data_IF_612318097253
#
_entry.id   IF_612318097253
#
_cell.length_a   1.000
_cell.length_b   1.000
_cell.length_c   1.000
_cell.angle_alpha   90.00
_cell.angle_beta   90.00
_cell.angle_gamma   90.00
#
_symmetry.space_group_name_H-M   'P 1'
#
loop_
_entity.id
_entity.type
_entity.pdbx_description
1 polymer ?
#
# COMPACT_ATOMS: atom_id res chain seq x y z
N UNK A 1 31.18 -22.12 11.83
CA UNK A 1 30.03 -22.46 12.02
C UNK A 1 29.70 -20.69 11.05
N UNK A 2 28.68 -20.92 9.81
CA UNK A 2 28.47 -19.92 9.10
C UNK A 2 27.59 -18.54 9.78
N UNK A 3 27.65 -17.82 9.89
CA UNK A 3 27.29 -16.31 10.12
C UNK A 3 25.83 -16.34 9.24
N UNK A 4 24.78 -15.89 9.63
CA UNK A 4 23.79 -15.86 8.87
C UNK A 4 22.96 -14.14 9.61
N UNK A 5 21.83 -13.40 9.14
CA UNK A 5 21.37 -12.81 9.26
C UNK A 5 19.76 -12.72 8.38
N UNK A 6 18.98 -12.19 9.32
CA UNK A 6 17.45 -12.12 9.00
C UNK A 6 16.58 -11.15 9.21
N UNK A 7 16.26 -10.41 7.98
CA UNK A 7 15.74 -9.38 8.49
C UNK A 7 13.92 -9.32 7.55
N UNK A 8 13.15 -9.33 8.25
CA UNK A 8 11.34 -9.75 7.84
C UNK A 8 10.58 -8.44 8.24
N UNK A 9 9.52 -8.20 7.62
CA UNK A 9 8.42 -6.94 8.35
C UNK A 9 8.19 -7.63 9.69
N UNK A 10 8.08 -5.63 10.18
CA UNK A 10 7.75 -5.88 11.42
C UNK A 10 6.80 -6.19 12.02
N UNK A 11 5.40 -6.76 11.09
CA UNK A 11 4.16 -7.42 11.83
C UNK A 11 3.82 -8.01 9.96
N UNK A 12 3.26 -9.36 10.72
CA UNK A 12 2.78 -10.30 9.81
C UNK A 12 1.71 -10.85 10.10
N UNK A 13 -0.11 -10.63 8.98
CA UNK A 13 -1.10 -11.34 9.31
C UNK A 13 -1.34 -12.18 8.81
N UNK A 14 -1.63 -13.47 8.55
CA UNK A 14 -2.16 -14.03 7.68
C UNK A 14 -2.59 -15.43 8.33
N UNK A 15 -3.80 -15.64 7.07
CA UNK A 15 -4.92 -17.09 7.17
C UNK A 15 -6.24 -15.99 6.18
N UNK A 16 -7.46 -16.66 6.24
CA UNK A 16 -8.25 -16.07 5.54
C UNK A 16 -8.76 -15.41 5.83
N UNK A 17 -9.64 -14.18 5.30
CA UNK A 17 -9.79 -12.73 6.23
C UNK A 17 -9.05 -12.05 6.66
N UNK A 18 -7.71 -12.40 6.84
CA UNK A 18 -6.58 -11.38 7.54
C UNK A 18 -6.86 -10.10 6.60
N UNK A 19 -7.35 -9.77 5.02
CA UNK A 19 -7.73 -8.37 5.02
C UNK A 19 -8.86 -7.19 5.47
N UNK A 20 -9.96 -8.16 6.72
CA UNK A 20 -10.23 -7.11 7.81
C UNK A 20 -9.81 -6.56 8.51
N UNK A 21 -8.37 -7.14 8.96
CA UNK A 21 -7.20 -6.19 9.67
C UNK A 21 -6.90 -4.87 9.18
N UNK A 22 -6.87 -4.88 8.07
CA UNK A 22 -6.44 -3.27 7.01
C UNK A 22 -7.48 -2.61 7.57
N UNK A 23 -8.53 -2.14 8.12
CA UNK A 23 -9.64 -1.14 8.49
C UNK A 23 -8.94 -0.91 9.76
N UNK A 24 -8.52 -1.24 10.76
CA UNK A 24 -7.86 -0.96 11.87
C UNK A 24 -6.45 -0.45 11.82
N UNK A 25 -5.45 -1.45 11.13
CA UNK A 25 -4.30 -1.00 10.97
C UNK A 25 -4.14 0.85 9.99
N UNK A 26 -4.53 0.75 8.77
CA UNK A 26 -4.68 2.32 8.31
C UNK A 26 -4.93 3.28 8.87
N UNK A 27 -6.05 3.37 9.75
CA UNK A 27 -6.19 4.65 10.57
C UNK A 27 -5.21 4.38 11.73
N UNK A 28 -4.32 3.88 11.97
CA UNK A 28 -3.21 4.41 13.09
C UNK A 28 -2.35 4.77 11.71
N UNK A 29 -2.27 4.67 10.66
CA UNK A 29 -1.29 5.17 9.72
C UNK A 29 -1.12 6.46 9.33
N UNK A 30 -2.85 6.95 9.15
CA UNK A 30 -3.02 8.27 8.94
C UNK A 30 -4.54 8.36 8.32
N UNK A 31 -4.48 9.17 6.94
CA UNK A 31 -6.10 9.63 6.98
C UNK A 31 -6.01 9.72 5.17
N UNK A 32 -4.93 9.31 4.51
CA UNK A 32 -4.71 9.37 3.61
C UNK A 32 -4.06 7.99 2.55
N UNK A 33 -3.86 7.23 1.29
CA UNK A 33 -3.19 6.47 1.14
C UNK A 33 -2.87 7.04 -0.31
N UNK A 34 -1.45 6.61 -0.34
CA UNK A 34 -1.17 6.01 -2.24
C UNK A 34 -1.54 4.23 -2.40
N UNK A 35 -2.54 4.31 -3.18
CA UNK A 35 -2.44 2.81 -3.11
C UNK A 35 -1.84 2.47 -4.73
N UNK A 36 -0.59 1.56 -4.36
CA UNK A 36 0.10 1.49 -5.63
C UNK A 36 -0.40 0.17 -6.15
N UNK A 37 -0.53 -0.40 -7.52
CA UNK A 37 -0.95 -1.15 -7.72
C UNK A 37 -0.54 -1.60 -9.21
N UNK A 38 -0.48 -3.17 -9.96
CA UNK A 38 -0.07 -3.39 -10.89
C UNK A 38 -1.47 -3.12 -12.12
N UNK A 39 -0.89 -3.37 -13.47
CA UNK A 39 -1.57 -2.96 -14.94
C UNK A 39 -3.54 -2.83 -14.71
N UNK A 40 -3.94 -3.78 -14.09
CA UNK A 40 -5.19 -4.00 -14.01
C UNK A 40 -5.98 -3.47 -13.03
N UNK A 41 -5.39 -3.18 -11.94
CA UNK A 41 -6.21 -2.94 -10.48
C UNK A 41 -7.14 -3.75 -9.74
N UNK A 42 -7.33 -4.68 -10.28
CA UNK A 42 -8.23 -5.97 -10.02
C UNK A 42 -8.22 -5.97 -8.45
N UNK A 43 -6.76 -6.42 -8.25
CA UNK A 43 -6.77 -6.73 -6.69
C UNK A 43 -6.55 -5.65 -5.61
N UNK A 44 -6.42 -4.72 -6.30
CA UNK A 44 -6.53 -3.87 -5.28
C UNK A 44 -8.04 -3.17 -4.68
N UNK A 45 -9.09 -3.54 -5.62
CA UNK A 45 -10.62 -3.14 -5.61
C UNK A 45 -10.61 -3.75 -3.70
N UNK A 46 -10.77 -4.86 -3.57
CA UNK A 46 -10.86 -5.26 -2.20
C UNK A 46 -10.47 -3.65 -1.09
N UNK A 47 -9.21 -3.73 -1.51
CA UNK A 47 -8.42 -2.49 -0.49
C UNK A 47 -9.18 -1.54 -0.53
N UNK A 48 -9.44 -0.78 -1.80
CA UNK A 48 -10.01 0.27 -2.01
C UNK A 48 -11.49 0.66 -1.51
N UNK A 49 -12.02 -0.66 -1.77
CA UNK A 49 -13.36 -0.90 -0.56
C UNK A 49 -13.19 -0.65 0.55
N UNK A 50 -12.69 -1.10 1.24
CA UNK A 50 -12.18 -1.30 2.90
C UNK A 50 -11.71 0.28 2.85
N UNK A 51 -10.81 1.07 2.14
CA UNK A 51 -10.01 2.50 2.47
C UNK A 51 -11.57 3.11 2.65
N UNK A 52 -12.27 2.91 1.20
CA UNK A 52 -13.67 3.80 1.39
C UNK A 52 -14.37 3.62 2.43
N UNK A 53 -14.93 2.21 2.78
CA UNK A 53 -15.97 2.22 4.12
C UNK A 53 -15.46 2.96 5.48
N UNK A 54 -13.92 3.05 5.76
CA UNK A 54 -13.37 3.99 6.65
C UNK A 54 -13.48 5.51 6.42
N UNK A 55 -13.48 5.86 5.64
CA UNK A 55 -13.72 7.37 4.98
C UNK A 55 -12.16 7.58 4.79
N UNK A 56 -11.03 6.87 4.65
CA UNK A 56 -9.62 7.29 4.21
C UNK A 56 -9.58 7.40 2.85
N UNK A 57 -9.00 8.28 2.97
CA UNK A 57 -8.75 9.34 1.58
C UNK A 57 -7.38 8.48 0.61
N UNK A 58 -7.90 8.46 -0.50
CA UNK A 58 -7.12 7.72 -1.78
C UNK A 58 -6.76 7.99 -2.87
N UNK A 59 -5.03 8.14 -3.47
CA UNK A 59 -4.50 8.34 -4.75
C UNK A 59 -4.26 7.25 -5.10
N UNK A 60 -4.77 6.46 -6.46
CA UNK A 60 -4.28 5.31 -7.49
C UNK A 60 -2.89 5.34 -7.88
N UNK A 61 -2.06 4.62 -7.82
CA UNK A 61 -0.63 4.85 -8.79
C UNK A 61 -0.46 3.20 -9.62
N UNK A 62 -0.47 3.09 -11.19
CA UNK A 62 -0.27 1.99 -11.86
C UNK A 62 1.45 1.96 -11.89
N UNK A 63 1.91 1.01 -11.55
CA UNK A 63 3.18 0.58 -11.88
C UNK A 63 2.60 -1.10 -13.03
N UNK A 64 3.44 -0.74 -14.04
CA UNK A 64 3.31 -1.58 -15.40
C UNK A 64 4.52 -2.14 -15.72
N UNK A 65 4.50 -3.58 -15.49
CA UNK A 65 5.97 -4.02 -15.64
C UNK A 65 6.97 -3.86 -14.89
N UNK A 66 8.45 -3.96 -15.33
CA UNK A 66 9.62 -3.74 -14.12
C UNK A 66 9.15 -2.47 -13.93
N UNK A 67 9.38 -2.27 -12.65
CA UNK A 67 9.21 -0.28 -12.23
C UNK A 67 10.79 0.13 -12.89
N UNK A 68 10.71 1.39 -13.39
CA UNK A 68 11.96 2.53 -13.12
C UNK A 68 12.68 3.51 -12.10
N UNK A 69 13.46 3.55 -11.98
CA UNK A 69 13.86 4.90 -10.90
C UNK A 69 12.76 5.98 -11.55
N UNK A 70 12.49 6.43 -12.82
CA UNK A 70 11.72 7.08 -12.84
C UNK A 70 10.15 7.25 -12.29
N UNK A 71 9.74 5.92 -12.40
CA UNK A 71 8.31 5.39 -12.31
C UNK A 71 8.17 5.68 -10.69
N UNK A 72 9.55 5.48 -9.71
CA UNK A 72 9.40 5.61 -8.37
C UNK A 72 9.51 6.98 -7.95
N UNK A 73 9.94 7.94 -8.43
CA UNK A 73 9.68 9.47 -8.88
C UNK A 73 8.22 10.37 -8.91
N UNK A 74 8.36 9.71 -10.25
CA UNK A 74 6.49 10.18 -10.58
C UNK A 74 5.88 9.57 -9.40
N UNK A 75 5.88 8.52 -9.35
CA UNK A 75 4.55 7.73 -7.73
C UNK A 75 5.51 8.91 -6.17
N UNK A 76 6.12 8.87 -5.92
CA UNK A 76 6.44 10.05 -4.90
C UNK A 76 6.07 11.25 -4.81
N UNK A 77 6.08 11.71 -6.07
CA UNK A 77 5.81 13.06 -6.45
C UNK A 77 4.40 13.17 -6.01
N UNK A 78 3.16 11.96 -6.56
CA UNK A 78 1.78 11.94 -6.64
C UNK A 78 1.68 11.81 -5.37
N UNK A 79 2.02 11.22 -4.22
CA UNK A 79 1.67 10.77 -3.00
C UNK A 79 2.27 12.07 -2.10
N UNK A 80 3.26 13.02 -2.51
CA UNK A 80 3.38 14.44 -1.85
C UNK A 80 2.52 15.52 -2.66
N UNK A 81 1.94 15.46 -3.28
CA UNK A 81 1.29 16.47 -4.15
C UNK A 81 0.21 16.25 -3.40
N UNK A 82 -0.79 14.95 -3.35
CA UNK A 82 -1.91 14.30 -2.70
C UNK A 82 -1.94 14.29 -1.67
N UNK A 83 -0.83 14.53 -0.64
CA UNK A 83 -0.52 14.31 0.60
C UNK A 83 -0.82 13.33 1.37
N UNK A 84 -0.15 12.41 0.93
CA UNK A 84 -0.63 10.55 1.19
C UNK A 84 0.22 10.63 2.40
N UNK A 85 -0.12 10.05 3.48
CA UNK A 85 0.36 9.81 4.53
C UNK A 85 0.83 8.41 4.70
N UNK A 86 0.22 7.55 4.04
CA UNK A 86 1.26 6.03 4.01
C UNK A 86 0.94 5.42 2.59
N UNK A 87 1.30 4.60 2.11
CA UNK A 87 1.33 3.19 1.03
C UNK A 87 1.07 2.09 1.44
N UNK A 88 0.12 1.48 0.35
CA UNK A 88 -0.47 0.18 0.37
C UNK A 88 0.07 -0.28 -1.21
#
# INVERSE_FOLDING_TARGET
>A
MIQFEFATASRIIFGTGSLASLETLVTEMGRRALVVMGSSGHRAAPVIEHLTFKSIGYSTFNVVGEPTTDLVREGTMLARREKCDFVI
#
